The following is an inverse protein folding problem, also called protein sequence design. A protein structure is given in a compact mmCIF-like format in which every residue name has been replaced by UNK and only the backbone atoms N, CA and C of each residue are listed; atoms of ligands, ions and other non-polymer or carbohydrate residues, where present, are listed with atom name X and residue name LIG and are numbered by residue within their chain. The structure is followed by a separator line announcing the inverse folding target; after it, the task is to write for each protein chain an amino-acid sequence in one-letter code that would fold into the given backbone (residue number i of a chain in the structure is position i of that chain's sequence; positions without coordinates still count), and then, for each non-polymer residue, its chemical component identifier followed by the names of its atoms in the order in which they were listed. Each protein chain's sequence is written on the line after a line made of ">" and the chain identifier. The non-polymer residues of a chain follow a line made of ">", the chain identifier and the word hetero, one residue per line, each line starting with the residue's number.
data_IF_665061725836
#
_entry.id   IF_665061725836
#
_cell.length_a   1.000
_cell.length_b   1.000
_cell.length_c   1.000
_cell.angle_alpha   90.00
_cell.angle_beta   90.00
_cell.angle_gamma   90.00
#
_symmetry.space_group_name_H-M   'P 1'
#
loop_
_entity.id
_entity.type
_entity.pdbx_description
1 polymer ?
#
# COMPACT_ATOMS: atom_id res chain seq x y z
N UNK A 1 16.50 -6.90 -31.42
CA UNK A 1 15.20 -7.39 -31.89
C UNK A 1 15.32 -9.00 -32.38
N UNK A 2 16.77 -9.36 -32.15
CA UNK A 2 16.89 -10.88 -32.99
C UNK A 2 16.74 -11.59 -31.57
N UNK A 3 17.73 -11.11 -30.54
CA UNK A 3 17.81 -11.41 -29.10
C UNK A 3 16.22 -11.61 -28.39
N UNK A 4 15.48 -10.20 -28.47
CA UNK A 4 13.87 -10.79 -28.04
C UNK A 4 13.41 -11.92 -29.16
N UNK A 5 13.67 -12.30 -30.20
CA UNK A 5 12.69 -13.07 -30.64
C UNK A 5 13.47 -14.73 -30.17
N UNK A 6 14.57 -14.45 -30.41
CA UNK A 6 15.29 -16.16 -29.75
C UNK A 6 15.16 -16.43 -28.18
N UNK A 7 15.14 -15.41 -27.37
CA UNK A 7 15.07 -15.16 -26.16
C UNK A 7 13.83 -15.01 -25.40
N UNK A 8 12.96 -14.58 -25.78
CA UNK A 8 12.01 -13.62 -25.52
C UNK A 8 11.41 -15.22 -24.37
N UNK A 9 10.79 -16.47 -24.54
CA UNK A 9 10.32 -17.10 -23.78
C UNK A 9 11.27 -17.40 -22.42
N UNK A 10 12.66 -17.25 -22.68
CA UNK A 10 13.33 -17.42 -21.49
C UNK A 10 13.42 -15.86 -20.46
N UNK A 11 13.21 -14.86 -21.04
CA UNK A 11 12.84 -13.47 -19.91
C UNK A 11 11.50 -13.64 -19.23
N UNK A 12 10.86 -14.06 -20.42
CA UNK A 12 9.24 -13.94 -19.53
C UNK A 12 9.38 -15.28 -18.39
N UNK A 13 10.18 -16.38 -18.54
CA UNK A 13 10.13 -17.07 -17.77
C UNK A 13 11.02 -17.11 -16.09
N UNK A 14 11.99 -15.66 -16.48
CA UNK A 14 13.01 -15.11 -15.79
C UNK A 14 12.20 -14.09 -15.39
N UNK A 15 10.96 -12.87 -15.72
CA UNK A 15 10.43 -11.97 -15.28
C UNK A 15 9.13 -12.34 -14.14
N UNK A 16 8.74 -13.80 -14.82
CA UNK A 16 7.47 -14.06 -13.63
C UNK A 16 8.69 -14.50 -12.55
N UNK A 17 9.24 -15.29 -12.37
CA UNK A 17 10.39 -15.28 -11.12
C UNK A 17 10.43 -14.64 -10.52
N UNK A 18 11.47 -13.43 -11.14
CA UNK A 18 12.28 -12.17 -10.40
C UNK A 18 10.99 -10.97 -9.81
N UNK A 19 9.68 -11.14 -10.74
CA UNK A 19 8.58 -10.02 -10.21
C UNK A 19 8.21 -10.86 -8.56
N UNK A 20 7.78 -12.45 -9.03
CA UNK A 20 7.42 -13.23 -7.75
C UNK A 20 7.95 -12.75 -6.89
N UNK A 21 9.67 -13.14 -6.86
CA UNK A 21 10.70 -12.85 -5.78
C UNK A 21 10.11 -11.61 -5.39
N UNK A 22 10.16 -10.26 -5.89
CA UNK A 22 9.72 -9.03 -5.88
C UNK A 22 9.03 -8.59 -4.66
N UNK A 23 7.35 -9.59 -5.49
CA UNK A 23 5.93 -9.48 -5.09
C UNK A 23 6.05 -10.30 -3.60
N UNK A 24 6.63 -11.42 -3.12
CA UNK A 24 6.93 -12.16 -2.06
C UNK A 24 7.68 -10.98 -1.20
N UNK A 25 8.89 -10.04 -1.49
CA UNK A 25 9.42 -9.28 -1.03
C UNK A 25 8.41 -8.35 -0.25
N UNK A 26 7.81 -8.03 -1.37
CA UNK A 26 6.73 -7.05 -0.75
C UNK A 26 5.72 -7.27 0.54
N UNK A 27 5.30 -8.01 0.04
CA UNK A 27 4.33 -8.85 1.47
C UNK A 27 5.15 -9.12 2.44
N UNK A 28 6.30 -9.32 2.53
CA UNK A 28 6.84 -9.80 3.82
C UNK A 28 7.44 -8.67 4.34
N UNK A 29 7.82 -7.64 4.14
CA UNK A 29 8.04 -6.47 4.32
C UNK A 29 6.92 -5.46 5.00
N UNK A 30 6.38 -4.88 3.54
CA UNK A 30 4.89 -4.18 3.78
C UNK A 30 4.30 -4.24 4.29
N UNK A 31 3.73 -5.41 4.84
CA UNK A 31 2.00 -5.42 5.69
C UNK A 31 2.22 -5.51 6.69
N UNK A 32 3.48 -4.70 7.35
CA UNK A 32 3.66 -4.27 8.57
C UNK A 32 3.53 -2.91 8.75
N UNK A 33 3.32 -2.43 7.42
CA UNK A 33 2.92 -0.80 7.87
C UNK A 33 1.57 -0.81 6.95
N UNK A 34 0.53 -1.73 6.81
CA UNK A 34 -0.65 -2.21 7.27
C UNK A 34 -1.45 -2.07 8.48
N UNK A 35 -0.62 -3.47 9.09
CA UNK A 35 -1.17 -4.35 9.95
C UNK A 35 -0.31 -4.14 11.05
N UNK A 36 0.69 -3.56 11.30
CA UNK A 36 1.63 -3.38 12.29
C UNK A 36 0.86 -2.77 13.57
N UNK A 37 0.05 -1.66 13.29
CA UNK A 37 -0.43 -0.92 13.70
C UNK A 37 -1.63 -1.43 15.05
N UNK A 38 -2.13 -2.05 13.98
CA UNK A 38 -3.33 -2.97 14.52
C UNK A 38 -2.57 -4.00 15.30
N UNK A 39 -1.47 -4.59 15.38
CA UNK A 39 -0.86 -5.54 16.00
C UNK A 39 -0.54 -5.09 17.20
N UNK A 40 0.56 -4.40 17.00
CA UNK A 40 1.13 -3.68 18.25
C UNK A 40 0.13 -3.10 18.87
N UNK A 41 -1.46 -2.28 18.82
CA UNK A 41 -1.87 -2.12 20.06
C UNK A 41 -2.79 -3.27 20.93
N UNK A 42 -2.34 -4.34 19.98
CA UNK A 42 -3.32 -5.28 20.69
C UNK A 42 -4.73 -5.50 20.55
N UNK A 43 -5.25 -4.60 19.42
CA UNK A 43 -6.56 -4.78 18.87
C UNK A 43 -6.77 -6.23 17.77
N UNK A 44 -5.78 -6.48 17.23
CA UNK A 44 -5.61 -7.88 16.67
C UNK A 44 -4.38 -8.96 16.80
N UNK A 45 -5.13 -10.05 16.51
CA UNK A 45 -3.29 -11.14 16.79
C UNK A 45 -2.89 -10.97 15.24
N UNK A 46 -1.53 -11.20 15.48
CA UNK A 46 -0.75 -11.56 14.07
C UNK A 46 -1.04 -12.68 13.34
N UNK A 47 -2.42 -13.66 13.59
CA UNK A 47 -2.76 -14.78 12.92
C UNK A 47 -3.89 -13.71 11.94
N UNK A 48 -4.89 -12.88 12.55
CA UNK A 48 -5.92 -12.38 12.30
C UNK A 48 -5.38 -11.22 11.19
N UNK A 49 -4.29 -10.79 11.69
CA UNK A 49 -3.57 -9.40 10.81
C UNK A 49 -3.51 -10.01 9.60
N UNK A 50 -2.23 -11.22 8.94
CA UNK A 50 -2.58 -11.92 8.21
C UNK A 50 -3.79 -12.77 6.99
N UNK A 51 -4.30 -13.02 7.89
CA UNK A 51 -5.89 -13.47 7.69
C UNK A 51 -5.82 -11.84 6.69
N UNK A 52 -6.84 -10.62 7.34
CA UNK A 52 -7.23 -9.83 6.74
C UNK A 52 -6.32 -9.19 6.34
N UNK A 53 -4.99 -8.99 5.91
CA UNK A 53 -4.00 -8.42 4.48
C UNK A 53 -4.61 -9.36 3.45
N UNK A 54 -4.24 -10.77 3.80
CA UNK A 54 -4.32 -11.90 2.42
C UNK A 54 -5.52 -10.92 1.73
N UNK A 55 -6.73 -11.18 2.52
CA UNK A 55 -7.86 -10.57 1.76
C UNK A 55 -7.66 -9.39 0.71
N UNK A 56 -7.43 -8.44 1.77
CA UNK A 56 -7.50 -7.23 1.08
C UNK A 56 -6.49 -6.25 0.37
N UNK A 57 -5.08 -6.85 1.04
CA UNK A 57 -4.08 -6.34 -0.22
C UNK A 57 -4.00 -6.78 -1.31
N UNK A 58 -4.35 -8.49 -1.22
CA UNK A 58 -4.97 -9.31 -2.79
C UNK A 58 -5.60 -8.59 -3.52
N UNK A 59 -7.17 -8.23 -2.76
CA UNK A 59 -8.28 -7.25 -2.95
C UNK A 59 -7.86 -6.21 -4.19
N UNK A 60 -6.52 -5.46 -2.99
CA UNK A 60 -6.34 -4.27 -3.33
C UNK A 60 -4.88 -4.41 -4.64
N UNK A 61 -5.02 -5.44 -4.72
CA UNK A 61 -3.49 -5.31 -5.69
C UNK A 61 -4.06 -5.85 -7.26
N UNK A 62 -5.23 -6.73 -6.86
CA UNK A 62 -6.18 -7.41 -8.47
C UNK A 62 -7.00 -6.15 -8.82
N UNK A 63 -7.34 -5.24 -8.09
CA UNK A 63 -8.62 -4.88 -8.67
C UNK A 63 -8.17 -3.25 -8.39
N UNK A 64 -7.43 -2.85 -8.17
CA UNK A 64 -6.74 -1.49 -8.10
C UNK A 64 -5.10 -1.10 -8.43
N UNK A 65 -4.26 -1.85 -9.11
CA UNK A 65 -3.06 -2.08 -9.40
C UNK A 65 -2.80 -2.02 -10.25
N UNK A 66 -3.61 -1.78 -10.98
CA UNK A 66 -3.36 -1.59 -12.85
C UNK A 66 -2.53 -0.22 -12.91
N UNK A 67 -3.30 0.57 -12.24
CA UNK A 67 -3.39 2.45 -12.41
C UNK A 67 -1.74 2.77 -12.50
N UNK A 68 -1.40 2.12 -11.16
CA UNK A 68 -0.07 2.55 -11.00
C UNK A 68 0.90 2.47 -11.32
N UNK A 69 1.05 0.54 -12.08
CA UNK A 69 2.15 0.30 -12.94
C UNK A 69 2.61 1.06 -14.26
N UNK A 70 1.82 1.86 -14.72
CA UNK A 70 1.57 3.01 -16.00
C UNK A 70 2.81 3.76 -15.63
N UNK A 71 3.13 4.44 -14.36
CA UNK A 71 3.87 5.26 -13.75
C UNK A 71 5.41 4.34 -13.62
N UNK A 72 5.91 3.63 -13.14
CA UNK A 72 6.58 2.77 -13.42
C UNK A 72 7.36 2.74 -14.85
N UNK A 73 6.83 2.20 -15.65
CA UNK A 73 7.04 1.98 -17.21
C UNK A 73 7.70 3.18 -17.43
N UNK A 74 7.35 4.30 -17.61
CA UNK A 74 7.46 5.53 -18.23
C UNK A 74 7.89 6.88 -17.56
N UNK A 75 7.78 6.65 -16.21
CA UNK A 75 8.08 8.08 -15.53
C UNK A 75 9.58 8.18 -15.09
N UNK A 76 10.22 7.17 -15.72
CA UNK A 76 11.55 6.96 -14.91
C UNK A 76 12.91 6.71 -15.90
N UNK A 77 12.91 6.33 -17.16
CA UNK A 77 13.94 6.13 -18.28
C UNK A 77 12.42 6.67 -19.61
N UNK A 78 13.45 7.57 -20.23
CA UNK A 78 12.65 7.91 -21.27
C UNK A 78 13.08 6.56 -22.50
N UNK A 79 11.92 6.39 -23.23
CA UNK A 79 11.81 5.36 -24.07
C UNK A 79 12.60 5.51 -25.36
N UNK A 80 12.88 6.64 -25.70
CA UNK A 80 13.94 6.64 -26.69
C UNK A 80 15.06 6.89 -27.35
N UNK A 81 15.50 6.72 -25.81
CA UNK A 81 17.04 6.26 -25.59
C UNK A 81 17.25 4.77 -25.63
N UNK A 82 16.26 3.60 -25.76
CA UNK A 82 16.33 2.60 -25.92
C UNK A 82 15.63 1.88 -27.43
N UNK A 83 15.11 2.81 -28.30
CA UNK A 83 14.32 1.95 -29.76
C UNK A 83 15.25 1.45 -29.94
N UNK A 84 16.67 1.27 -29.80
CA UNK A 84 17.35 0.71 -30.86
C UNK A 84 18.28 -0.44 -30.10
N UNK A 85 17.91 -0.48 -28.87
CA UNK A 85 18.58 -1.91 -28.32
C UNK A 85 17.44 -2.18 -26.78
N UNK A 86 16.17 -2.74 -27.06
CA UNK A 86 15.15 -2.96 -26.54
C UNK A 86 15.45 -4.37 -25.27
N UNK A 87 16.31 -4.99 -25.82
CA UNK A 87 16.65 -5.76 -24.90
C UNK A 87 17.81 -5.65 -23.41
N UNK A 88 18.32 -4.50 -24.09
CA UNK A 88 18.60 -3.29 -22.68
C UNK A 88 18.12 -3.22 -21.85
N UNK A 89 16.74 -2.94 -22.03
CA UNK A 89 15.40 -2.62 -21.08
C UNK A 89 15.00 -3.72 -20.34
N UNK A 90 14.73 -5.12 -21.15
CA UNK A 90 14.93 -6.34 -20.45
C UNK A 90 15.58 -6.65 -19.44
N UNK A 91 16.73 -6.77 -19.50
CA UNK A 91 18.12 -6.94 -18.80
C UNK A 91 17.85 -6.33 -17.44
N UNK A 92 17.66 -4.73 -17.73
CA UNK A 92 17.57 -3.46 -16.68
C UNK A 92 16.50 -4.14 -15.68
N UNK A 93 15.05 -4.42 -16.49
CA UNK A 93 13.88 -4.70 -15.34
C UNK A 93 14.33 -5.72 -14.78
N UNK A 94 14.67 -6.80 -15.29
CA UNK A 94 15.43 -8.25 -15.20
C UNK A 94 16.22 -8.12 -13.16
N UNK A 95 17.05 -7.26 -13.86
CA UNK A 95 18.11 -6.81 -12.89
C UNK A 95 17.63 -5.86 -11.37
N UNK A 96 17.03 -5.56 -11.53
CA UNK A 96 16.22 -4.39 -10.86
C UNK A 96 15.23 -4.94 -9.66
N UNK A 97 14.82 -5.95 -10.63
CA UNK A 97 13.23 -7.06 -9.87
C UNK A 97 14.20 -7.47 -8.52
N UNK A 98 15.35 -8.53 -9.51
CA UNK A 98 16.20 -9.37 -8.69
C UNK A 98 16.80 -8.69 -7.59
N UNK A 99 17.38 -7.40 -7.97
CA UNK A 99 18.41 -6.58 -6.87
C UNK A 99 17.13 -6.00 -5.56
N UNK A 100 16.44 -5.81 -6.04
CA UNK A 100 15.11 -4.85 -5.16
C UNK A 100 14.32 -6.54 -4.00
N UNK A 101 14.41 -7.20 -5.00
CA UNK A 101 13.72 -8.96 -4.50
C UNK A 101 14.93 -9.16 -3.40
N UNK A 102 16.08 -8.98 -3.43
CA UNK A 102 17.54 -9.68 -2.72
C UNK A 102 16.90 -8.76 -1.44
N UNK A 103 17.47 -7.57 -1.71
CA UNK A 103 17.30 -6.64 -0.77
C UNK A 103 16.23 -6.61 0.47
N UNK A 104 15.22 -6.37 -0.20
CA UNK A 104 13.70 -6.91 0.76
C UNK A 104 13.80 -7.70 1.61
N UNK A 105 14.38 -8.94 0.76
CA UNK A 105 14.50 -10.49 1.66
C UNK A 105 15.75 -10.31 3.08
N UNK A 106 16.67 -10.27 2.52
CA UNK A 106 17.60 -9.49 3.83
C UNK A 106 17.43 -8.70 4.53
N UNK A 107 16.43 -7.43 4.02
CA UNK A 107 15.80 -6.39 5.22
C UNK A 107 14.34 -7.30 6.27
N UNK A 108 13.67 -7.88 5.50
CA UNK A 108 12.67 -8.78 6.44
C UNK A 108 13.22 -10.02 7.27
N UNK A 109 14.19 -10.97 6.87
CA UNK A 109 14.17 -11.93 7.52
C UNK A 109 14.88 -11.10 9.08
N UNK A 110 15.53 -10.50 8.89
CA UNK A 110 16.40 -9.35 9.72
C UNK A 110 15.29 -8.12 10.82
N UNK A 111 14.15 -8.34 10.14
CA UNK A 111 12.69 -7.88 10.61
C UNK A 111 12.82 -5.84 10.91
N UNK A 112 13.75 -5.48 9.46
CA UNK A 112 13.58 -3.91 9.16
C UNK A 112 12.93 -3.69 8.47
N UNK A 113 11.62 -2.79 8.64
CA UNK A 113 10.88 -2.39 7.40
C UNK A 113 11.85 -1.25 6.41
N UNK A 114 11.64 -1.27 5.63
CA UNK A 114 12.53 -0.56 4.55
C UNK A 114 11.36 -0.53 3.65
N UNK A 115 11.64 0.39 2.49
CA UNK A 115 10.57 1.31 1.10
C UNK A 115 11.09 0.48 0.38
N UNK A 116 9.99 -0.20 -0.60
CA UNK A 116 10.40 -1.28 -1.71
C UNK A 116 10.15 -0.18 -2.95
N UNK A 117 9.19 0.68 -2.75
CA UNK A 117 9.04 1.70 -3.62
C UNK A 117 10.56 2.44 -3.67
N UNK A 118 11.54 2.90 -2.91
CA UNK A 118 12.43 3.21 -2.99
C UNK A 118 13.60 2.19 -3.39
N UNK A 119 13.54 0.86 -3.09
CA UNK A 119 14.55 -0.35 -3.46
C UNK A 119 14.37 -0.23 -4.75
N UNK A 120 13.01 -0.41 -5.82
CA UNK A 120 12.51 -0.77 -7.11
C UNK A 120 13.06 0.97 -7.82
N UNK A 121 12.78 1.63 -7.83
CA UNK A 121 12.90 2.97 -8.04
C UNK A 121 14.72 3.33 -8.43
N UNK A 122 15.65 2.84 -7.30
CA UNK A 122 17.06 3.08 -7.02
C UNK A 122 17.19 1.98 -7.94
N UNK A 123 17.05 0.60 -7.79
CA UNK A 123 17.35 -0.34 -8.60
C UNK A 123 17.18 -0.01 -10.28
N UNK A 124 16.19 0.36 -10.69
CA UNK A 124 16.06 1.07 -11.90
C UNK A 124 16.71 1.80 -12.23
N UNK A 125 16.89 3.35 -11.58
CA UNK A 125 17.96 4.43 -11.55
C UNK A 125 19.48 4.10 -11.98
N UNK A 126 20.11 2.73 -10.86
CA UNK A 126 21.17 2.30 -10.83
C UNK A 126 21.76 1.66 -12.17
N UNK A 127 20.30 0.63 -12.38
CA UNK A 127 20.39 0.49 -14.21
C UNK A 127 20.81 1.07 -15.33
N UNK A 128 19.67 2.32 -14.99
CA UNK A 128 19.67 3.40 -16.45
C UNK A 128 21.28 3.82 -16.34
N UNK A 129 21.69 4.19 -15.41
CA UNK A 129 22.79 5.00 -15.31
C UNK A 129 23.75 4.07 -15.96
N UNK A 130 23.91 2.76 -15.21
CA UNK A 130 25.58 1.63 -15.64
C UNK A 130 25.15 1.35 -16.89
N UNK A 131 23.86 1.30 -17.56
CA UNK A 131 23.60 0.52 -19.01
C UNK A 131 23.31 1.19 -19.70
N UNK A 132 22.91 2.41 -20.16
CA UNK A 132 22.11 2.81 -20.97
C UNK A 132 22.99 4.35 -20.54
N UNK A 133 22.96 5.03 -19.63
CA UNK A 133 23.65 6.59 -19.47
C UNK A 133 22.82 7.55 -18.55
N UNK A 134 23.51 8.38 -17.82
CA UNK A 134 22.66 9.33 -16.81
C UNK A 134 21.42 10.12 -17.56
N UNK A 135 21.88 10.05 -19.36
CA UNK A 135 21.16 10.97 -20.18
C UNK A 135 19.49 10.42 -20.32
N UNK A 136 19.73 9.09 -20.26
CA UNK A 136 18.60 8.32 -19.99
C UNK A 136 17.53 8.24 -18.69
N UNK A 137 18.06 8.87 -18.04
CA UNK A 137 17.17 9.08 -16.71
C UNK A 137 15.81 10.28 -16.99
N UNK A 138 14.92 10.51 -16.42
CA UNK A 138 14.13 11.71 -16.36
C UNK A 138 14.21 12.19 -14.81
N UNK A 139 15.61 12.90 -15.03
CA UNK A 139 16.01 13.42 -13.46
C UNK A 139 14.79 14.62 -13.02
N UNK A 140 14.20 15.24 -13.72
CA UNK A 140 12.98 16.14 -13.28
C UNK A 140 11.79 14.75 -12.86
N UNK A 141 11.32 14.27 -13.47
CA UNK A 141 10.66 12.86 -12.52
C UNK A 141 10.94 12.38 -11.51
N UNK A 142 12.38 11.80 -11.26
CA UNK A 142 13.00 11.44 -10.32
C UNK A 142 13.05 12.48 -9.17
N UNK A 143 13.32 13.70 -9.03
CA UNK A 143 13.00 15.01 -8.44
C UNK A 143 11.55 15.01 -8.05
N UNK A 144 10.42 15.20 -8.72
CA UNK A 144 9.31 14.57 -8.48
C UNK A 144 9.17 13.61 -7.13
N UNK A 145 9.68 12.38 -7.48
CA UNK A 145 9.34 11.31 -6.41
C UNK A 145 10.15 11.58 -5.50
N UNK A 146 11.12 11.79 -5.07
CA UNK A 146 12.22 12.19 -4.07
C UNK A 146 11.38 13.32 -3.34
N UNK A 147 10.65 14.39 -4.18
CA UNK A 147 10.12 15.20 -3.25
C UNK A 147 8.64 14.55 -2.43
N UNK A 148 8.02 13.39 -3.22
CA UNK A 148 7.20 12.74 -2.70
C UNK A 148 6.86 11.93 -1.50
N UNK A 149 8.64 11.53 -1.43
CA UNK A 149 9.31 10.98 0.04
C UNK A 149 9.81 11.79 0.71
N UNK A 150 9.30 13.14 1.00
CA UNK A 150 9.51 13.95 1.70
C UNK A 150 8.06 14.23 2.24
N UNK A 151 7.27 14.63 1.35
CA UNK A 151 5.96 15.65 1.78
C UNK A 151 5.25 14.95 2.16
N UNK A 152 4.99 13.46 1.82
CA UNK A 152 4.11 12.00 2.56
C UNK A 152 4.06 11.84 3.38
N UNK A 153 5.15 11.96 4.43
CA UNK A 153 5.27 11.33 5.61
C UNK A 153 5.18 12.87 6.78
N UNK A 154 5.46 14.15 6.03
CA UNK A 154 5.06 15.23 6.91
C UNK A 154 3.25 15.49 6.73
N UNK A 155 2.88 14.61 5.47
CA UNK A 155 1.37 15.40 5.67
C UNK A 155 0.25 14.23 6.25
N UNK A 156 1.19 13.21 6.39
CA UNK A 156 1.05 11.87 6.91
C UNK A 156 0.84 12.19 9.06
N UNK A 157 1.96 12.63 8.88
CA UNK A 157 2.42 12.93 10.40
C UNK A 157 1.27 14.24 11.00
N UNK A 158 1.43 15.43 10.19
CA UNK A 158 0.27 16.15 10.51
C UNK A 158 -1.26 16.03 10.69
N UNK A 159 -1.65 14.89 9.44
CA UNK A 159 -2.94 14.48 9.06
C UNK A 159 -3.14 13.55 10.82
N UNK A 160 -2.04 12.46 10.99
CA UNK A 160 -2.30 11.74 12.61
C UNK A 160 -1.79 12.72 13.42
N UNK A 161 -1.38 14.06 13.84
CA UNK A 161 -1.34 14.85 14.58
C UNK A 161 -2.80 15.74 14.65
N UNK A 162 -3.46 16.25 13.87
CA UNK A 162 -5.23 16.25 13.81
C UNK A 162 -5.96 15.61 14.16
N UNK A 163 -6.31 14.32 14.14
CA UNK A 163 -6.61 13.17 14.29
C UNK A 163 -6.47 13.49 15.93
N UNK A 164 -5.26 12.74 16.54
CA UNK A 164 -5.21 12.78 17.52
C UNK A 164 -5.27 14.22 18.38
N UNK A 165 -5.14 15.42 18.05
CA UNK A 165 -5.82 16.41 18.68
C UNK A 165 -7.43 16.47 18.83
N UNK A 166 -7.70 16.14 17.63
CA UNK A 166 -9.69 15.76 17.80
C UNK A 166 -10.09 15.07 18.58
N UNK A 167 -9.66 13.20 18.51
CA UNK A 167 -9.57 12.70 19.91
C UNK A 167 -9.54 12.65 21.19
N UNK A 168 -8.35 13.54 21.28
CA UNK A 168 -7.98 14.48 22.48
C UNK A 168 -8.83 15.01 23.34
N UNK A 169 -9.21 16.13 22.33
CA UNK A 169 -10.75 17.07 22.92
C UNK A 169 -11.75 16.84 22.91
N UNK A 170 -11.78 15.54 21.81
CA UNK A 170 -13.58 15.52 21.64
C UNK A 170 -13.97 14.30 22.73
N UNK A 171 -13.25 13.10 23.11
CA UNK A 171 -12.94 12.18 23.67
C UNK A 171 -12.15 11.99 25.15
N UNK A 172 -11.06 11.81 25.29
CA UNK A 172 -9.97 11.49 26.40
C UNK A 172 -10.10 13.09 27.37
N UNK A 173 -10.44 13.96 26.56
CA UNK A 173 -10.11 15.09 27.87
C UNK A 173 -11.39 15.82 29.06
N UNK A 174 -12.75 14.42 28.21
CA UNK A 174 -14.23 14.77 28.11
C UNK A 174 -14.10 14.94 29.78
N UNK A 175 -15.58 15.13 30.14
CA UNK A 175 -16.06 14.44 31.90
C UNK A 175 -16.12 13.42 31.75
N UNK A 176 -16.60 12.56 30.83
CA UNK A 176 -17.28 10.97 30.62
C UNK A 176 -16.74 10.97 29.53
N UNK A 177 -15.12 10.58 29.25
CA UNK A 177 -14.52 9.95 27.63
C UNK A 177 -15.23 8.90 27.26
N UNK A 178 -16.07 7.70 27.89
CA UNK A 178 -16.12 6.53 27.56
C UNK A 178 -17.59 6.93 26.75
N UNK A 179 -18.46 7.60 27.69
CA UNK A 179 -19.81 8.15 26.74
C UNK A 179 -19.78 8.88 25.44
N UNK A 180 -18.58 10.15 25.38
CA UNK A 180 -18.27 10.24 24.42
C UNK A 180 -17.11 9.75 23.24
N UNK A 181 -16.67 8.69 23.86
CA UNK A 181 -16.39 8.16 22.43
C UNK A 181 -17.15 7.29 21.91
N UNK A 182 -18.43 6.48 22.71
CA UNK A 182 -19.76 6.12 22.19
C UNK A 182 -20.59 7.14 20.92
N UNK A 183 -20.25 8.35 21.52
CA UNK A 183 -20.97 9.54 20.98
C UNK A 183 -20.17 9.65 19.74
N UNK A 184 -19.21 10.05 19.67
CA UNK A 184 -17.95 10.43 18.66
C UNK A 184 -17.21 9.31 17.11
N UNK A 185 -16.94 8.29 18.11
CA UNK A 185 -16.74 6.88 17.09
C UNK A 185 -17.38 6.89 16.04
N UNK A 186 -18.91 7.19 15.51
CA UNK A 186 -19.75 6.90 13.94
C UNK A 186 -18.99 7.76 13.31
N UNK A 187 -18.54 8.91 13.49
CA UNK A 187 -18.35 10.31 12.87
C UNK A 187 -16.50 9.48 12.27
N UNK A 188 -15.88 8.78 13.39
CA UNK A 188 -14.42 8.19 13.49
C UNK A 188 -14.88 7.30 12.33
N UNK A 189 -15.74 5.72 12.17
CA UNK A 189 -16.10 5.15 11.38
C UNK A 189 -16.15 5.65 10.27
N UNK A 190 -17.02 6.63 10.04
CA UNK A 190 -17.71 7.41 8.60
C UNK A 190 -16.47 7.68 8.06
N UNK A 191 -15.21 8.64 8.65
CA UNK A 191 -14.61 9.19 7.83
C UNK A 191 -13.53 7.54 7.45
N UNK A 192 -13.32 6.50 7.91
CA UNK A 192 -12.45 5.65 7.55
C UNK A 192 -13.35 4.93 6.16
N UNK A 193 -14.61 4.25 6.22
CA UNK A 193 -15.49 3.90 5.21
C UNK A 193 -15.50 5.16 4.01
N UNK A 194 -15.96 6.41 4.14
CA UNK A 194 -15.27 7.37 3.39
C UNK A 194 -14.12 7.16 2.27
N UNK A 195 -13.39 7.06 3.26
CA UNK A 195 -11.87 6.90 3.03
C UNK A 195 -11.58 5.76 2.02
N UNK A 196 -11.91 4.76 2.36
CA UNK A 196 -11.27 3.71 1.38
C UNK A 196 -12.49 3.12 0.38
N UNK A 197 -13.25 4.26 0.82
CA UNK A 197 -14.68 3.90 -1.07
C UNK A 197 -13.68 4.81 -2.08
N UNK A 198 -13.38 6.31 -1.24
CA UNK A 198 -12.14 6.78 -1.99
C UNK A 198 -11.33 5.93 -3.01
N UNK A 199 -10.11 5.50 -2.63
CA UNK A 199 -9.20 4.98 -2.83
C UNK A 199 -10.25 3.59 -3.71
N UNK A 200 -11.06 3.37 -3.78
CA UNK A 200 -12.12 2.01 -4.20
C UNK A 200 -12.60 2.69 -5.75
N UNK A 201 -12.71 3.73 -5.40
CA UNK A 201 -13.89 4.77 -6.67
C UNK A 201 -11.97 5.63 -7.70
N UNK A 202 -11.25 5.95 -7.37
CA UNK A 202 -10.44 6.43 -7.68
C UNK A 202 -9.24 5.81 -8.53
N UNK A 203 -9.28 4.57 -7.72
CA UNK A 203 -8.41 3.67 -8.21
C UNK A 203 -8.83 2.26 -8.81
N UNK A 204 -9.87 1.58 -8.32
CA UNK A 204 -10.55 0.45 -8.24
C UNK A 204 -11.34 0.08 -10.06
N UNK A 205 -12.04 1.32 -9.57
CA UNK A 205 -13.27 1.78 -10.74
C UNK A 205 -13.19 1.57 -12.55
N UNK A 206 -11.51 2.20 -12.43
CA UNK A 206 -11.52 2.55 -14.18
C UNK A 206 -10.96 0.99 -14.70
N UNK A 207 -10.75 -0.18 -14.13
CA UNK A 207 -10.64 -1.36 -14.85
C UNK A 207 -11.90 -2.10 -15.46
N UNK A 208 -13.14 -1.36 -14.56
CA UNK A 208 -14.31 -2.01 -14.61
C UNK A 208 -15.03 -1.14 -15.50
N UNK A 209 -14.63 -0.05 -16.42
CA UNK A 209 -15.16 0.76 -17.41
C UNK A 209 -16.28 1.82 -16.79
N UNK A 210 -16.46 1.61 -15.26
CA UNK A 210 -17.18 2.49 -14.61
C UNK A 210 -16.92 3.98 -14.69
N UNK A 211 -16.65 4.61 -15.66
CA UNK A 211 -16.74 6.26 -15.37
C UNK A 211 -17.31 6.78 -14.62
N UNK A 212 -17.52 6.80 -13.33
CA UNK A 212 -18.11 8.02 -12.53
C UNK A 212 -16.82 9.09 -12.55
N UNK A 213 -17.75 10.24 -12.83
CA UNK A 213 -16.67 11.36 -12.43
C UNK A 213 -16.27 11.58 -11.25
N UNK A 214 -15.41 12.58 -11.00
CA UNK A 214 -14.87 12.91 -9.65
C UNK A 214 -15.72 12.97 -8.39
N UNK A 215 -17.42 14.16 -8.98
CA UNK A 215 -17.86 14.69 -7.84
C UNK A 215 -19.18 13.07 -7.73
N UNK A 216 -19.38 12.31 -8.63
CA UNK A 216 -20.18 11.31 -8.10
C UNK A 216 -19.54 10.22 -7.27
N UNK A 217 -18.19 9.93 -7.89
CA UNK A 217 -17.27 9.67 -6.88
C UNK A 217 -17.57 9.43 -5.50
N UNK A 218 -16.95 10.87 -5.41
CA UNK A 218 -17.31 11.03 -4.19
C UNK A 218 -18.40 11.57 -3.18
N UNK A 219 -19.72 11.99 -3.77
CA UNK A 219 -21.01 11.32 -3.45
C UNK A 219 -21.20 9.99 -2.64
N UNK A 220 -20.55 9.04 -3.94
CA UNK A 220 -21.14 7.81 -3.45
C UNK A 220 -20.18 6.95 -2.22
N UNK A 221 -19.19 7.70 -2.37
CA UNK A 221 -17.92 7.08 -1.27
C UNK A 221 -18.75 8.15 0.19
N UNK A 222 -19.19 8.91 0.19
CA UNK A 222 -20.03 9.68 1.22
C UNK A 222 -20.88 8.66 1.77
N UNK A 223 -22.20 7.93 0.64
CA UNK A 223 -22.97 7.30 1.13
C UNK A 223 -22.30 6.35 1.84
N UNK A 224 -21.24 5.45 1.11
CA UNK A 224 -20.85 4.23 2.01
C UNK A 224 -20.18 4.36 2.94
N UNK A 225 -19.69 5.62 3.57
CA UNK A 225 -19.26 6.05 4.85
C UNK A 225 -20.48 6.15 5.46
N UNK A 226 -21.27 6.83 5.20
CA UNK A 226 -22.05 6.80 6.30
C UNK A 226 -23.07 5.38 6.75
N UNK A 227 -23.30 4.66 5.61
CA UNK A 227 -23.25 3.00 5.67
C UNK A 227 -22.90 2.68 6.54
N UNK A 228 -21.26 2.74 6.34
CA UNK A 228 -20.09 2.42 7.17
C UNK A 228 -20.26 2.97 8.76
N UNK A 229 -20.89 3.93 9.38
CA UNK A 229 -20.76 4.59 10.23
C UNK A 229 -21.91 3.91 11.07
N UNK A 230 -23.12 3.60 9.95
CA UNK A 230 -24.36 3.25 11.02
C UNK A 230 -24.13 1.45 11.39
N UNK A 231 -23.52 1.03 10.54
CA UNK A 231 -22.84 -0.45 11.21
C UNK A 231 -21.96 -0.55 12.45
N UNK A 232 -21.00 0.76 12.14
CA UNK A 232 -20.59 1.05 13.44
C UNK A 232 -20.91 1.57 14.79
N UNK A 233 -21.76 2.12 14.51
CA UNK A 233 -22.87 2.65 15.43
C UNK A 233 -23.57 1.49 16.41
N UNK A 234 -24.02 0.25 15.25
CA UNK A 234 -24.87 -1.09 15.99
C UNK A 234 -23.93 -1.74 16.69
N UNK A 235 -22.56 -2.02 16.56
CA UNK A 235 -21.15 -2.42 16.87
C UNK A 235 -20.73 -1.72 18.08
N UNK A 236 -20.37 -0.82 18.13
CA UNK A 236 -20.13 0.48 19.03
C UNK A 236 -21.17 0.15 20.54
N UNK A 237 -22.19 0.79 20.29
CA UNK A 237 -23.30 -0.05 21.20
C UNK A 237 -23.36 -0.76 22.11
N UNK A 238 -22.93 -1.84 21.76
CA UNK A 238 -23.00 -3.06 21.97
C UNK A 238 -21.61 -3.50 23.27
N UNK A 239 -20.55 -2.48 23.32
CA UNK A 239 -19.55 -2.54 24.27
C UNK A 239 -19.71 -1.79 24.97
N UNK A 240 -19.62 -3.04 26.27
CA UNK A 240 -19.76 -2.52 27.73
C UNK A 240 -18.63 -1.92 28.47
N UNK A 241 -18.51 -1.19 29.06
CA UNK A 241 -17.59 -0.76 30.10
C UNK A 241 -17.40 -1.97 30.74
N UNK A 242 -15.89 -2.01 31.00
CA UNK A 242 -14.99 -2.83 31.70
C UNK A 242 -14.51 -2.28 33.20
N UNK A 243 -15.55 -2.08 33.88
CA UNK A 243 -14.93 -1.42 35.34
C UNK A 243 -13.53 -2.40 36.19
N UNK A 244 -13.16 -3.03 35.76
CA UNK A 244 -12.05 -3.72 36.39
C UNK A 244 -10.74 -3.49 35.53
N UNK A 245 -10.98 -3.42 34.19
CA UNK A 245 -9.98 -2.67 33.75
C UNK A 245 -9.22 -1.09 33.81
N UNK A 246 -10.70 -0.21 33.80
CA UNK A 246 -10.66 0.92 33.97
C UNK A 246 -9.87 1.08 35.73
N UNK A 247 -9.58 0.50 36.38
CA UNK A 247 -9.01 0.45 37.80
C UNK A 247 -7.82 0.78 37.62
N UNK A 248 -7.23 0.19 36.90
CA UNK A 248 -5.41 -0.35 36.17
C UNK A 248 -5.32 0.48 35.36
N UNK A 249 -5.80 1.09 34.37
CA UNK A 249 -5.64 2.16 33.09
C UNK A 249 -7.12 2.99 32.65
N UNK A 250 -6.83 4.35 33.61
CA UNK A 250 -8.02 5.36 33.63
C UNK A 250 -8.81 4.95 31.71
N UNK A 251 -8.14 4.71 30.99
CA UNK A 251 -9.24 4.89 29.57
C UNK A 251 -8.91 3.28 28.77
N UNK A 252 -8.72 2.46 29.91
CA UNK A 252 -8.93 0.91 28.99
C UNK A 252 -10.55 1.07 28.26
N UNK A 253 -11.65 1.15 28.90
CA UNK A 253 -12.55 1.30 28.14
C UNK A 253 -12.98 2.20 27.02
N UNK A 254 -12.33 3.12 26.90
CA UNK A 254 -12.68 4.14 25.73
C UNK A 254 -11.44 3.61 24.49
N UNK A 255 -10.24 3.25 25.20
CA UNK A 255 -9.57 2.23 23.77
C UNK A 255 -10.49 1.31 23.38
N UNK A 256 -11.26 0.22 24.05
CA UNK A 256 -12.11 -1.11 23.40
C UNK A 256 -12.93 -0.69 22.77
N UNK A 257 -13.33 0.98 22.43
CA UNK A 257 -14.29 1.11 21.34
C UNK A 257 -13.89 1.38 20.21
N UNK A 258 -12.22 1.95 20.49
CA UNK A 258 -11.55 2.00 19.16
C UNK A 258 -10.98 0.55 18.16
N UNK A 259 -10.98 -0.70 19.07
CA UNK A 259 -10.43 -1.92 18.42
C UNK A 259 -11.46 -2.02 17.24
N UNK A 260 -12.60 -1.97 16.81
CA UNK A 260 -13.67 -2.39 16.28
C UNK A 260 -13.25 -1.67 14.91
N UNK A 261 -12.82 0.03 15.24
CA UNK A 261 -12.38 1.21 13.95
C UNK A 261 -11.12 0.76 13.44
N UNK A 262 -10.35 0.08 14.40
CA UNK A 262 -8.70 -0.16 14.39
C UNK A 262 -8.89 -1.43 13.07
N UNK A 263 -9.92 -2.25 13.34
CA UNK A 263 -9.86 -3.40 12.19
C UNK A 263 -10.19 -2.69 10.82
N UNK A 264 -11.45 -2.25 11.08
CA UNK A 264 -11.81 -1.37 9.70
C UNK A 264 -10.84 -0.28 9.18
N UNK A 265 -10.16 0.22 9.78
CA UNK A 265 -9.09 0.75 8.82
C UNK A 265 -7.86 0.02 8.47
N UNK A 266 -7.66 -1.02 9.08
CA UNK A 266 -6.25 -1.74 9.01
C UNK A 266 -6.64 -2.38 7.41
N UNK A 267 -7.86 -2.87 7.35
CA UNK A 267 -9.01 -3.07 6.33
C UNK A 267 -8.28 -2.27 5.37
N UNK A 268 -8.72 -1.20 5.31
CA UNK A 268 -8.71 -0.03 4.68
C UNK A 268 -7.10 0.17 4.19
N UNK A 269 -6.32 -0.17 5.09
CA UNK A 269 -5.21 0.41 4.50
C UNK A 269 -4.54 -0.66 3.82
N UNK A 270 -4.69 -1.96 4.46
CA UNK A 270 -4.27 -2.83 3.44
C UNK A 270 -4.48 -3.06 2.21
N UNK A 271 -5.96 -2.26 1.59
CA UNK A 271 -6.02 -2.81 0.53
C UNK A 271 -5.85 -1.26 -0.53
N UNK A 272 -5.79 0.04 0.19
CA UNK A 272 -4.44 0.77 -0.19
C UNK A 272 -3.24 0.53 -0.40
N UNK A 273 -2.64 -0.29 0.47
CA UNK A 273 -1.62 -0.41 0.30
C UNK A 273 -1.02 -1.14 -1.16
N UNK A 274 -2.18 -2.40 -0.97
CA UNK A 274 -1.46 -3.98 -2.11
C UNK A 274 -2.12 -2.87 -3.48
N UNK A 275 -3.37 -2.03 -3.83
CA UNK A 275 -3.51 -1.57 -4.89
C UNK A 275 -1.87 -0.38 -5.52
N UNK A 276 -0.83 0.25 -4.30
CA UNK A 276 0.10 0.44 -4.67
C UNK A 276 1.09 0.05 -4.91
N UNK A 277 1.41 -1.28 -4.12
CA UNK A 277 2.85 -1.31 -3.93
C UNK A 277 3.94 -2.37 -4.72
N UNK A 278 2.07 -3.45 -4.97
CA UNK A 278 1.90 -4.37 -6.09
C UNK A 278 2.83 -3.67 -7.74
N UNK A 279 2.05 -2.34 -7.98
CA UNK A 279 3.15 -1.68 -8.79
C UNK A 279 4.76 -2.08 -8.80
N UNK A 280 5.07 -2.10 -7.89
CA UNK A 280 6.83 -2.11 -7.76
C UNK A 280 7.60 -3.31 -8.12
N UNK A 281 6.26 -4.56 -8.19
CA UNK A 281 6.90 -5.46 -8.71
C UNK A 281 6.29 -6.01 -10.10
N UNK A 282 5.33 -5.61 -10.43
CA UNK A 282 4.70 -5.82 -11.41
C UNK A 282 4.85 -4.89 -13.05
N UNK A 283 5.40 -4.04 -12.51
CA UNK A 283 5.59 -2.61 -13.22
C UNK A 283 6.72 -3.26 -14.15
N UNK A 284 7.69 -3.29 -13.29
CA UNK A 284 9.07 -3.93 -14.32
C UNK A 284 8.61 -5.43 -15.14
N UNK A 285 7.66 -5.93 -14.46
CA UNK A 285 7.21 -7.36 -15.27
C UNK A 285 6.51 -7.14 -16.31
N UNK A 286 5.55 -5.93 -16.07
CA UNK A 286 4.63 -5.49 -17.35
C UNK A 286 5.31 -5.00 -18.61
N UNK A 287 6.41 -4.38 -18.65
CA UNK A 287 7.41 -3.58 -19.19
C UNK A 287 8.02 -4.94 -20.15
N UNK A 288 8.53 -5.95 -19.11
CA UNK A 288 9.42 -7.05 -20.52
C UNK A 288 8.30 -7.55 -20.49
N UNK A 289 7.48 -7.92 -20.05
CA UNK A 289 6.42 -8.84 -20.94
C UNK A 289 5.61 -8.28 -22.47
N UNK A 290 5.68 -6.62 -22.20
CA UNK A 290 5.21 -6.00 -23.14
C UNK A 290 6.60 -6.29 -24.30
N UNK A 291 7.79 -5.87 -23.61
CA UNK A 291 8.71 -5.62 -25.04
C UNK A 291 8.62 -7.06 -25.43
N UNK A 292 8.42 -8.47 -25.41
CA UNK A 292 8.78 -9.48 -25.60
C UNK A 292 7.37 -9.79 -26.76
N UNK A 293 6.05 -9.61 -26.25
CA UNK A 293 5.03 -10.05 -26.86
C UNK A 293 5.18 -8.99 -27.95
N UNK A 294 5.83 -7.64 -27.88
CA UNK A 294 5.52 -7.24 -29.01
C UNK A 294 6.68 -6.96 -30.20
N UNK A 295 7.33 -8.05 -29.88
CA UNK A 295 9.07 -8.15 -31.01
C UNK A 295 10.29 -7.45 -30.76
N UNK A 296 10.06 -6.50 -29.74
CA UNK A 296 10.82 -5.64 -29.20
C UNK A 296 10.31 -4.26 -29.43
N UNK A 297 9.40 -3.86 -29.71
CA UNK A 297 8.95 -2.32 -29.66
C UNK A 297 8.43 -2.11 -27.89
N UNK A 298 9.00 -0.99 -28.02
CA UNK A 298 9.35 0.33 -26.64
C UNK A 298 8.23 1.20 -26.69
N UNK A 299 7.32 1.23 -25.81
CA UNK A 299 6.43 2.62 -25.83
C UNK A 299 5.02 2.06 -26.28
N UNK A 300 4.47 1.08 -26.71
CA UNK A 300 3.25 0.74 -26.30
C UNK A 300 2.51 1.09 -25.59
N UNK A 301 1.49 0.93 -25.95
CA UNK A 301 0.27 1.13 -24.66
C UNK A 301 0.11 -0.45 -24.92
N UNK A 302 0.79 -1.60 -24.41
CA UNK A 302 0.65 -2.80 -23.98
C UNK A 302 -0.60 -2.73 -22.67
N UNK A 303 -1.72 -3.49 -22.61
CA UNK A 303 -2.62 -3.26 -21.74
C UNK A 303 -1.78 -4.22 -20.63
N UNK A 304 -2.62 -4.18 -19.10
CA UNK A 304 -1.47 -4.67 -18.15
C UNK A 304 -2.35 -6.30 -18.42
N UNK A 305 -1.49 -7.12 -18.25
CA UNK A 305 -2.19 -8.91 -18.38
C UNK A 305 -2.86 -9.34 -17.21
N UNK A 306 -3.81 -9.51 -16.80
CA UNK A 306 -4.50 -10.03 -15.87
C UNK A 306 -4.06 -11.12 -14.49
N UNK A 307 -2.85 -12.38 -15.34
CA UNK A 307 -2.59 -13.32 -14.98
C UNK A 307 -0.92 -12.55 -14.22
N UNK A 308 -0.56 -11.23 -14.85
CA UNK A 308 0.48 -10.35 -13.85
C UNK A 308 0.19 -10.13 -12.96
N UNK A 309 -1.30 -9.49 -12.80
CA UNK A 309 -2.17 -8.71 -11.27
C UNK A 309 -2.03 -10.08 -10.15
N UNK A 310 -2.56 -11.09 -10.86
CA UNK A 310 -3.02 -12.67 -10.48
C UNK A 310 -1.70 -12.62 -9.26
N UNK A 311 -1.01 -12.99 -10.16
CA UNK A 311 0.59 -13.31 -9.58
C UNK A 311 1.26 -13.01 -8.71
N UNK A 312 1.01 -10.94 -8.85
CA UNK A 312 1.60 -9.96 -8.03
C UNK A 312 0.90 -10.46 -6.90
N UNK A 313 -0.42 -9.86 -6.57
CA UNK A 313 -1.35 -10.40 -5.80
C UNK A 313 -0.72 -11.54 -4.68
N UNK A 314 -1.22 -12.72 -5.36
CA UNK A 314 -0.47 -13.80 -4.69
C UNK A 314 0.76 -13.99 -4.51
N UNK A 315 2.09 -13.12 -4.67
CA UNK A 315 3.43 -13.48 -4.44
C UNK A 315 3.05 -12.78 -3.02
N UNK A 316 2.47 -11.42 -3.25
CA UNK A 316 2.36 -10.39 -1.77
C UNK A 316 1.57 -11.10 -0.84
N UNK A 317 0.59 -11.82 -0.96
CA UNK A 317 -0.03 -12.98 -0.22
C UNK A 317 0.82 -13.94 0.71
N UNK A 318 1.75 -14.96 0.02
CA UNK A 318 2.76 -15.66 0.08
C UNK A 318 3.62 -15.14 0.85
N UNK A 319 4.10 -14.13 0.85
CA UNK A 319 5.15 -13.20 1.31
C UNK A 319 5.01 -12.86 3.05
N UNK A 320 3.34 -12.08 3.01
CA UNK A 320 2.83 -11.91 3.97
C UNK A 320 2.49 -13.49 5.02
N UNK A 321 2.45 -14.15 4.93
CA UNK A 321 2.02 -15.35 5.07
C UNK A 321 3.30 -15.96 5.98
N UNK A 322 4.53 -15.97 5.15
CA UNK A 322 5.60 -16.55 5.91
C UNK A 322 6.46 -15.52 6.10
N UNK A 323 6.83 -14.75 6.22
CA UNK A 323 7.50 -13.85 6.78
C UNK A 323 7.19 -12.55 6.57
N UNK A 324 6.08 -11.93 7.01
CA UNK A 324 5.51 -10.52 7.33
C UNK A 324 5.40 -10.59 8.65
N UNK A 325 5.08 -11.69 9.34
CA UNK A 325 5.24 -11.61 10.94
C UNK A 325 6.38 -10.98 11.90
N UNK A 326 7.72 -11.42 11.00
CA UNK A 326 9.08 -10.38 11.92
C UNK A 326 8.91 -9.44 11.65
N UNK A 327 8.73 -8.22 10.72
CA UNK A 327 8.49 -7.14 10.60
C UNK A 327 7.25 -6.36 11.41
N UNK A 328 6.29 -7.28 11.30
CA UNK A 328 5.20 -7.31 11.93
C UNK A 328 5.21 -6.84 13.39
N UNK A 329 6.39 -7.65 14.18
CA UNK A 329 6.37 -8.21 15.43
C UNK A 329 7.37 -6.74 15.19
N UNK A 330 8.31 -6.28 14.89
CA UNK A 330 9.14 -5.25 15.00
C UNK A 330 8.54 -3.41 14.90
N UNK A 331 7.58 -3.78 14.37
CA UNK A 331 6.75 -1.96 14.38
C UNK A 331 5.99 -1.92 15.54
N UNK A 332 4.88 -3.21 15.57
CA UNK A 332 4.37 -3.01 17.20
C UNK A 332 4.63 -3.47 18.49
N UNK A 333 5.99 -3.84 18.53
CA UNK A 333 6.90 -3.57 20.10
C UNK A 333 7.69 -3.27 19.84
N UNK A 334 8.51 -3.09 19.09
CA UNK A 334 9.94 -2.18 19.36
C UNK A 334 10.30 -0.90 19.00
N UNK A 335 9.09 -0.07 17.92
CA UNK A 335 9.07 1.41 17.26
C UNK A 335 8.81 2.07 18.72
N UNK A 336 7.28 1.90 18.82
CA UNK A 336 6.33 2.67 19.78
C UNK A 336 5.10 2.04 20.37
N UNK A 337 5.17 2.60 21.18
CA UNK A 337 4.16 1.85 22.49
C UNK A 337 2.81 2.37 21.79
N UNK A 338 1.79 1.58 21.09
CA UNK A 338 0.79 1.79 20.28
C UNK A 338 -0.38 1.56 21.01
N UNK A 339 -1.64 2.52 21.51
CA UNK A 339 -2.93 2.33 21.80
C UNK A 339 -3.41 2.36 20.44
N UNK A 340 -4.97 1.96 20.71
CA UNK A 340 -5.66 1.91 20.00
C UNK A 340 -6.11 3.33 19.07
N UNK A 341 -6.39 3.96 20.20
CA UNK A 341 -6.43 5.54 19.17
C UNK A 341 -5.30 5.90 18.87
N UNK A 342 -4.11 5.88 19.08
CA UNK A 342 -2.79 6.52 18.36
C UNK A 342 -2.81 5.23 17.16
N UNK A 343 -2.95 4.11 17.11
CA UNK A 343 -2.87 3.04 16.22
C UNK A 343 -3.86 3.67 14.94
N UNK A 344 -5.25 4.01 15.42
CA UNK A 344 -5.95 4.49 14.71
C UNK A 344 -5.90 5.72 13.56
N UNK A 345 -5.51 6.63 14.68
CA UNK A 345 -4.61 8.05 13.78
C UNK A 345 -3.38 7.59 12.47
N UNK A 346 -2.98 7.05 13.09
CA UNK A 346 -1.67 6.52 12.49
C UNK A 346 -2.25 6.04 11.06
N UNK A 347 -2.76 5.34 10.97
CA UNK A 347 -3.22 4.23 9.81
C UNK A 347 -4.59 5.00 9.22
N UNK A 348 -5.61 5.64 9.98
CA UNK A 348 -6.01 6.67 8.67
C UNK A 348 -5.33 7.48 8.33
N UNK A 349 -4.56 8.46 8.61
CA UNK A 349 -3.82 9.58 8.37
C UNK A 349 -2.49 8.01 7.15
N UNK A 350 -2.12 7.43 6.94
CA UNK A 350 -1.53 6.89 6.13
C UNK A 350 -2.35 6.50 4.97
N UNK A 351 -3.45 6.06 5.60
CA UNK A 351 -4.16 5.90 4.13
C UNK A 351 -4.92 7.14 3.76
N UNK A 352 -5.31 8.23 4.04
CA UNK A 352 -5.67 9.38 3.83
C UNK A 352 -4.41 10.24 2.23
N UNK A 353 -2.98 9.85 3.02
CA UNK A 353 -1.73 10.46 2.59
C UNK A 353 -1.86 9.58 1.32
N UNK A 354 -2.26 8.26 1.44
CA UNK A 354 -1.61 7.15 0.09
C UNK A 354 -2.92 7.86 -0.80
N UNK A 355 -4.06 8.36 -0.32
CA UNK A 355 -5.31 8.46 -1.96
C UNK A 355 -4.89 10.18 -2.24
N UNK A 356 -4.72 11.03 -1.11
CA UNK A 356 -4.22 12.16 -1.98
C UNK A 356 -2.76 11.70 -3.20
N UNK A 357 -1.94 11.07 -2.57
CA UNK A 357 -0.45 10.82 -3.55
C UNK A 357 -1.44 10.57 -4.62
N UNK A 358 -1.87 9.05 -4.64
CA UNK A 358 -2.70 8.74 -5.85
C UNK A 358 -3.40 9.54 -6.68
N UNK A 359 -4.19 10.18 -6.38
CA UNK A 359 -4.86 11.26 -7.20
C UNK A 359 -3.72 12.09 -7.37
N UNK A 360 -2.65 12.47 -6.81
CA UNK A 360 -1.73 13.49 -7.98
C UNK A 360 -1.47 12.63 -8.79
N UNK A 361 -0.68 11.39 -8.49
CA UNK A 361 -0.03 10.66 -9.45
C UNK A 361 1.53 10.39 -8.78
N UNK A 362 1.90 10.70 -7.35
CA UNK A 362 2.88 10.86 -6.77
C UNK A 362 3.18 9.48 -6.09
#
# INVERSE_FOLDING_TARGET
>A
MEIIAEWGTVFLVMAIIFGFYMTWGIGANDVANAMGTSVGSGAITVKQAIIIAAIFEFAGAFIAGGQVTATIRKGIIDPSAIVGTPELLVYGMLASLLAAAIWLMVASTRGWPVSTTHSIVGAIVGFAVAGIGMEAVKWGKIGSIVASWVVSPLVGGTIALLLMISIRKLILDADNPFQKAKTWAPAYVFLVGWIVSLVTMFKGLKHLKLELSGVESFIVSIVVGVVVAVVGRMMINKVQVDAAADKTFHQASVEKVFTPLMIFTACAMAFAHGSNDVANGIGPMAAIVSIVDSGGQVGQKAGLPLWILLLGGVGIVIGLATMGYRVMQTIGTKITELTPTRGYCATLAAAITVVIASKTGL
#
